data_IF_612767617975
#
_entry.id   IF_612767617975
#
_cell.length_a   1.000
_cell.length_b   1.000
_cell.length_c   1.000
_cell.angle_alpha   90.00
_cell.angle_beta   90.00
_cell.angle_gamma   90.00
#
_symmetry.space_group_name_H-M   'P 1'
#
loop_
_entity.id
_entity.type
_entity.pdbx_description
1 polymer ?
#
# COMPACT_ATOMS: atom_id res chain seq x y z
N UNK A 1 42.03 10.61 22.93
CA UNK A 1 41.08 10.53 22.09
C UNK A 1 41.19 9.67 20.70
N UNK A 2 40.37 8.29 20.68
CA UNK A 2 40.42 7.69 19.87
C UNK A 2 38.76 7.69 19.23
N UNK A 3 38.69 7.28 17.78
CA UNK A 3 37.19 7.78 16.99
C UNK A 3 37.71 6.21 15.97
N UNK A 4 36.50 5.86 15.41
CA UNK A 4 36.21 5.03 14.21
C UNK A 4 34.76 5.68 13.43
N UNK A 5 34.88 5.39 12.52
CA UNK A 5 33.31 5.71 11.14
C UNK A 5 33.54 4.32 10.22
N UNK A 6 32.64 3.90 10.37
CA UNK A 6 32.28 3.35 9.16
C UNK A 6 30.86 3.41 8.28
N UNK A 7 30.84 2.84 6.97
CA UNK A 7 30.18 3.67 6.24
C UNK A 7 29.90 2.13 5.41
N UNK A 8 28.68 1.53 5.47
CA UNK A 8 27.85 0.29 4.15
C UNK A 8 27.06 0.66 3.60
N UNK A 9 27.26 0.79 2.29
CA UNK A 9 26.15 0.83 1.30
C UNK A 9 25.57 -0.13 0.45
N UNK A 10 24.57 -0.98 0.24
CA UNK A 10 24.15 -1.61 -0.60
C UNK A 10 23.41 -1.52 -1.63
N UNK A 11 23.14 -1.23 -2.85
CA UNK A 11 22.57 -1.07 -3.74
C UNK A 11 22.39 -2.45 -4.72
N UNK A 12 20.97 -2.47 -5.08
CA UNK A 12 20.69 -3.57 -5.79
C UNK A 12 19.15 -3.05 -7.17
N UNK A 13 19.55 -3.66 -8.27
CA UNK A 13 18.52 -3.35 -9.39
C UNK A 13 17.88 -4.61 -9.84
N UNK A 14 16.86 -5.31 -10.18
CA UNK A 14 16.63 -6.30 -10.80
C UNK A 14 15.39 -6.01 -11.38
N UNK A 15 15.36 -6.64 -12.37
CA UNK A 15 14.37 -6.25 -13.68
C UNK A 15 13.75 -7.54 -14.25
N UNK A 16 12.56 -7.83 -14.03
CA UNK A 16 11.92 -9.00 -14.82
C UNK A 16 12.51 -8.69 -16.69
N UNK A 17 13.38 -9.77 -16.84
CA UNK A 17 13.61 -9.79 -18.68
C UNK A 17 12.35 -10.03 -19.03
N UNK A 18 11.82 -10.92 -18.83
CA UNK A 18 10.07 -11.56 -19.06
C UNK A 18 9.23 -12.47 -18.53
N UNK A 19 8.28 -11.79 -17.89
CA UNK A 19 7.54 -12.64 -17.09
C UNK A 19 6.45 -13.88 -18.18
N UNK A 20 6.81 -14.75 -17.87
CA UNK A 20 5.99 -15.74 -18.66
C UNK A 20 4.24 -16.11 -18.39
N UNK A 21 3.99 -15.55 -17.19
CA UNK A 21 2.48 -15.67 -17.22
C UNK A 21 1.90 -14.94 -17.21
N UNK A 22 2.46 -13.50 -17.99
CA UNK A 22 1.79 -12.37 -17.85
C UNK A 22 1.04 -12.06 -19.14
N UNK A 23 -0.08 -11.68 -19.40
CA UNK A 23 -1.14 -11.52 -20.28
C UNK A 23 -1.16 -10.88 -21.36
N UNK A 24 -1.21 -10.83 -22.11
CA UNK A 24 -0.84 -9.89 -23.71
C UNK A 24 -1.27 -8.68 -23.49
N UNK A 25 -3.00 -8.74 -22.67
CA UNK A 25 -3.46 -7.39 -22.46
C UNK A 25 -2.39 -6.68 -21.65
N UNK A 26 -1.85 -7.04 -20.51
CA UNK A 26 -1.00 -6.38 -19.60
C UNK A 26 0.45 -6.28 -20.11
N UNK A 27 0.89 -6.99 -21.41
CA UNK A 27 2.35 -6.47 -21.96
C UNK A 27 2.00 -5.02 -22.53
N UNK A 28 1.02 -4.85 -23.15
CA UNK A 28 0.62 -3.60 -23.94
C UNK A 28 0.45 -2.83 -23.23
N UNK A 29 -0.53 -2.70 -22.27
CA UNK A 29 -0.74 -1.74 -21.12
C UNK A 29 1.21 -1.70 -20.04
N UNK A 30 1.02 -0.16 -20.29
CA UNK A 30 2.19 0.68 -19.71
C UNK A 30 2.26 0.54 -18.06
N UNK A 31 1.32 0.73 -17.55
CA UNK A 31 0.45 0.82 -16.31
C UNK A 31 0.50 -0.77 -15.34
N UNK A 32 0.45 -1.75 -16.03
CA UNK A 32 0.48 -2.85 -15.96
C UNK A 32 1.19 -3.96 -16.15
N UNK A 33 2.35 -3.67 -17.25
CA UNK A 33 3.01 -4.58 -17.74
C UNK A 33 4.29 -4.87 -16.69
N UNK A 34 4.56 -5.82 -16.42
CA UNK A 34 5.62 -6.57 -15.44
C UNK A 34 7.00 -7.06 -16.24
N UNK A 35 6.93 -7.54 -17.48
CA UNK A 35 7.72 -7.36 -18.32
C UNK A 35 8.76 -6.58 -18.77
N UNK A 36 10.40 -6.55 -18.38
CA UNK A 36 11.00 -5.00 -18.64
C UNK A 36 10.88 -4.46 -17.33
N UNK A 37 10.12 -4.39 -15.98
CA UNK A 37 9.67 -3.63 -14.83
C UNK A 37 10.68 -4.23 -13.87
N UNK A 38 11.34 -3.15 -12.92
CA UNK A 38 11.77 -3.50 -11.64
C UNK A 38 10.78 -4.90 -11.09
N UNK A 39 11.63 -5.62 -10.61
CA UNK A 39 10.87 -6.53 -9.57
C UNK A 39 10.00 -6.48 -8.88
N UNK A 40 9.31 -7.26 -7.75
CA UNK A 40 8.55 -7.33 -6.46
C UNK A 40 7.65 -5.62 -6.47
N UNK A 41 7.11 -5.95 -7.05
CA UNK A 41 6.14 -4.59 -7.49
C UNK A 41 4.48 -5.57 -7.10
N UNK A 42 3.88 -4.19 -6.18
CA UNK A 42 2.79 -5.12 -6.27
C UNK A 42 1.30 -4.26 -7.49
N UNK A 43 0.46 -5.13 -8.20
CA UNK A 43 -0.60 -4.43 -8.95
C UNK A 43 -1.78 -3.78 -7.82
N UNK A 44 -2.19 -2.49 -7.80
CA UNK A 44 -2.91 -2.57 -6.69
C UNK A 44 -3.79 -1.37 -7.08
N UNK A 45 -5.23 -1.53 -6.67
CA UNK A 45 -6.11 -0.50 -6.86
C UNK A 45 -5.96 1.21 -6.38
N UNK A 46 -6.03 2.15 -7.48
CA UNK A 46 -5.84 3.67 -7.31
C UNK A 46 -6.99 4.14 -6.22
N UNK A 47 -6.89 4.28 -5.36
CA UNK A 47 -8.00 5.07 -4.30
C UNK A 47 -8.20 6.72 -4.38
N UNK A 48 -9.36 6.52 -4.71
CA UNK A 48 -9.99 8.37 -4.30
C UNK A 48 -10.16 8.70 -3.44
N UNK A 49 -9.93 8.09 -2.04
CA UNK A 49 -10.56 8.78 -0.71
C UNK A 49 -11.67 7.52 -0.89
N UNK A 50 -12.68 7.98 0.16
CA UNK A 50 -13.56 7.60 0.67
C UNK A 50 -15.14 8.26 0.24
N UNK A 51 -16.39 7.09 0.05
CA UNK A 51 -17.23 8.26 -0.52
C UNK A 51 -17.93 8.69 0.70
N UNK A 52 -18.09 10.14 0.17
CA UNK A 52 -18.74 11.07 1.15
C UNK A 52 -20.59 11.22 1.45
N UNK A 53 -21.09 10.71 0.10
CA UNK A 53 -22.55 10.29 0.56
C UNK A 53 -22.89 9.36 -0.92
N UNK A 54 -23.91 9.39 -0.93
CA UNK A 54 -25.09 8.31 -1.99
C UNK A 54 -24.66 8.73 -3.17
N UNK A 55 -24.48 10.50 -3.78
CA UNK A 55 -24.90 10.41 -4.74
C UNK A 55 -23.48 10.32 -5.22
N UNK A 56 -22.35 10.45 -4.50
CA UNK A 56 -21.17 10.02 -5.06
C UNK A 56 -21.32 8.65 -5.63
N UNK A 57 -21.89 7.64 -4.74
CA UNK A 57 -22.05 6.51 -5.43
C UNK A 57 -22.37 6.16 -6.25
N UNK A 58 -23.48 6.87 -6.78
CA UNK A 58 -24.28 6.44 -7.55
C UNK A 58 -23.64 6.71 -8.81
N UNK A 59 -23.00 8.07 -9.04
CA UNK A 59 -21.92 8.75 -10.04
C UNK A 59 -20.93 8.08 -10.06
N UNK A 60 -20.17 6.64 -9.39
CA UNK A 60 -19.16 6.69 -9.17
C UNK A 60 -18.69 5.07 -10.27
N UNK A 61 -18.12 4.70 -10.91
CA UNK A 61 -17.83 3.25 -11.20
C UNK A 61 -18.03 2.54 -10.47
N UNK A 62 -18.97 1.14 -10.42
CA UNK A 62 -19.29 -0.08 -9.80
C UNK A 62 -17.93 -0.75 -9.46
N UNK A 63 -17.44 -0.97 -8.18
CA UNK A 63 -16.60 -2.68 -8.05
C UNK A 63 -17.34 -3.56 -8.64
N UNK A 64 -17.37 -4.40 -9.21
CA UNK A 64 -17.67 -6.14 -9.63
C UNK A 64 -18.21 -6.98 -8.49
N UNK A 65 -16.71 -6.72 -7.71
CA UNK A 65 -17.31 -7.74 -6.21
C UNK A 65 -18.66 -6.80 -5.32
N UNK A 66 -18.44 -6.00 -5.70
CA UNK A 66 -19.54 -5.06 -4.31
C UNK A 66 -21.07 -5.02 -5.06
N UNK A 67 -22.18 -5.03 -4.30
CA UNK A 67 -23.16 -4.49 -4.40
C UNK A 67 -24.14 -3.90 -3.42
N UNK A 68 -23.20 -3.53 -2.56
CA UNK A 68 -23.69 -2.57 -1.31
C UNK A 68 -22.97 -1.76 -0.51
N UNK A 69 -22.27 -0.72 -1.73
CA UNK A 69 -21.87 0.86 -0.81
C UNK A 69 -22.32 1.58 0.03
N UNK A 70 -21.89 2.05 0.67
CA UNK A 70 -22.12 3.11 1.90
C UNK A 70 -20.80 4.17 2.07
N UNK A 71 -21.52 5.33 2.17
CA UNK A 71 -20.58 6.32 2.80
C UNK A 71 -19.42 5.85 3.62
N UNK A 72 -18.02 6.53 3.53
CA UNK A 72 -17.21 5.64 4.21
C UNK A 72 -16.63 4.45 3.42
N UNK A 73 -16.84 3.92 2.48
CA UNK A 73 -16.47 2.77 1.81
C UNK A 73 -14.97 3.37 0.75
N UNK A 74 -14.57 3.07 0.44
CA UNK A 74 -13.31 3.30 -0.19
C UNK A 74 -14.03 3.20 -1.75
N UNK A 75 -13.81 4.53 -2.41
CA UNK A 75 -13.94 5.43 -3.46
C UNK A 75 -12.77 4.93 -4.33
N UNK A 76 -12.21 3.73 -5.77
CA UNK A 76 -11.20 3.61 -6.43
C UNK A 76 -11.47 3.66 -7.61
N UNK A 77 -9.89 4.44 -8.51
CA UNK A 77 -10.12 4.62 -9.77
C UNK A 77 -10.38 3.90 -10.87
N UNK A 78 -11.67 4.21 -11.70
CA UNK A 78 -11.45 3.32 -12.86
C UNK A 78 -10.14 3.51 -13.75
N UNK A 79 -9.45 2.50 -14.27
CA UNK A 79 -8.05 3.16 -14.65
C UNK A 79 -8.31 3.17 -16.02
N UNK A 80 -9.31 1.94 -16.54
CA UNK A 80 -9.37 1.94 -17.97
C UNK A 80 -10.55 2.20 -18.62
N UNK A 81 -11.49 2.82 -17.85
CA UNK A 81 -12.41 3.76 -18.25
C UNK A 81 -13.64 3.29 -18.88
N UNK A 82 -14.18 2.07 -18.37
CA UNK A 82 -15.33 0.99 -18.80
C UNK A 82 -15.95 1.10 -17.81
N UNK A 83 -16.24 1.75 -16.62
CA UNK A 83 -17.34 1.78 -16.03
C UNK A 83 -17.37 1.05 -14.64
N UNK A 84 -16.54 0.17 -14.59
CA UNK A 84 -16.34 -1.00 -13.80
C UNK A 84 -15.01 -1.37 -13.32
N UNK A 85 -15.22 -1.29 -11.81
CA UNK A 85 -13.84 -1.57 -10.56
C UNK A 85 -13.94 -2.66 -10.79
N UNK A 86 -12.75 -3.56 -11.79
CA UNK A 86 -12.18 -4.46 -11.36
C UNK A 86 -10.51 -5.04 -11.83
N UNK A 87 -10.11 -5.93 -11.74
CA UNK A 87 -8.77 -6.20 -11.68
C UNK A 87 -8.26 -6.07 -13.42
N UNK A 88 -8.79 -5.29 -13.78
CA UNK A 88 -7.87 -4.37 -14.93
C UNK A 88 -7.61 -3.28 -14.54
N UNK A 89 -8.14 -2.97 -13.09
CA UNK A 89 -7.68 -1.59 -12.93
C UNK A 89 -6.57 -1.21 -11.91
N UNK A 90 -6.20 -2.74 -11.71
CA UNK A 90 -4.85 -2.58 -10.80
C UNK A 90 -3.95 -2.22 -11.51
N UNK A 91 -3.15 -1.40 -11.10
CA UNK A 91 -2.16 -0.79 -11.71
C UNK A 91 -0.83 -1.09 -10.72
N UNK A 92 0.54 -0.77 -11.48
CA UNK A 92 1.91 -1.18 -10.54
C UNK A 92 2.34 0.36 -9.51
N UNK A 93 2.15 0.13 -8.24
CA UNK A 93 2.25 1.51 -7.59
C UNK A 93 3.54 1.41 -6.99
N UNK A 94 3.75 3.03 -6.81
CA UNK A 94 4.91 3.09 -5.59
C UNK A 94 6.48 2.51 -5.87
N UNK A 95 6.81 2.23 -4.41
CA UNK A 95 7.90 1.89 -4.29
C UNK A 95 7.91 0.05 -4.68
N UNK A 96 8.95 -1.00 -4.95
CA UNK A 96 8.68 -2.30 -4.96
C UNK A 96 8.82 -2.67 -3.22
N UNK A 97 8.43 -3.99 -3.19
CA UNK A 97 8.13 -4.31 -1.70
C UNK A 97 9.77 -4.85 -0.90
N UNK A 98 10.66 -5.02 -1.90
CA UNK A 98 12.13 -4.92 -1.11
C UNK A 98 12.80 -3.42 -1.16
N UNK A 99 13.38 -3.16 -0.54
CA UNK A 99 14.00 -2.05 -0.85
C UNK A 99 15.60 -1.91 -1.55
N UNK A 100 15.88 -1.47 -3.02
CA UNK A 100 16.77 -1.90 -3.57
C UNK A 100 18.34 -0.85 -3.01
N UNK A 101 17.59 -0.11 -1.81
CA UNK A 101 18.96 0.82 -1.21
C UNK A 101 18.60 -0.07 0.45
N UNK A 102 19.70 -0.05 1.08
CA UNK A 102 20.21 -0.28 2.15
C UNK A 102 21.44 0.64 2.67
N UNK A 103 21.60 0.91 3.87
CA UNK A 103 22.65 1.83 4.30
C UNK A 103 22.87 1.53 6.13
N UNK A 104 23.92 1.09 6.42
CA UNK A 104 24.41 1.59 7.60
C UNK A 104 25.55 2.68 7.68
N UNK A 105 25.32 3.37 9.01
CA UNK A 105 26.67 4.21 9.46
C UNK A 105 27.17 3.83 10.79
N UNK A 106 28.33 3.69 11.15
CA UNK A 106 28.88 3.27 12.32
C UNK A 106 29.80 4.26 12.68
N UNK A 107 29.63 4.89 13.98
CA UNK A 107 30.49 5.80 14.83
C UNK A 107 30.62 5.55 15.54
N UNK A 108 32.17 5.61 16.28
CA UNK A 108 32.60 5.32 17.66
C UNK A 108 33.44 6.50 18.27
N UNK A 109 33.54 6.54 19.51
CA UNK A 109 34.28 7.15 20.11
C UNK A 109 34.70 7.16 21.55
N UNK A 110 36.20 7.07 21.62
CA UNK A 110 36.52 6.90 22.93
C UNK A 110 37.67 7.99 23.88
N UNK A 111 37.11 8.56 25.11
CA UNK A 111 38.14 9.21 25.56
C UNK A 111 38.07 9.25 26.96
N UNK A 112 38.84 9.02 28.02
CA UNK A 112 39.46 9.17 29.51
C UNK A 112 38.36 7.51 29.85
N UNK A 113 38.74 6.35 29.16
CA UNK A 113 37.21 5.52 29.75
C UNK A 113 36.05 5.68 29.24
N UNK A 114 35.47 6.70 28.84
CA UNK A 114 34.05 6.46 28.00
C UNK A 114 34.28 6.54 26.73
N UNK A 115 33.35 4.84 26.12
CA UNK A 115 33.09 4.51 24.91
C UNK A 115 31.54 5.00 24.55
N UNK A 116 31.74 5.55 23.42
CA UNK A 116 30.14 5.56 22.68
C UNK A 116 30.29 5.00 21.61
N UNK A 117 29.64 4.27 20.94
CA UNK A 117 28.74 3.85 19.58
C UNK A 117 27.50 3.66 19.58
N UNK A 118 27.34 4.30 18.19
CA UNK A 118 26.15 4.84 17.32
C UNK A 118 26.05 3.98 16.13
N UNK A 119 24.87 3.30 16.16
CA UNK A 119 25.14 2.37 14.42
C UNK A 119 23.52 3.49 14.23
N UNK A 120 23.35 3.89 13.07
CA UNK A 120 22.73 4.23 12.15
C UNK A 120 22.42 2.99 11.00
N UNK A 121 20.62 3.28 10.88
CA UNK A 121 20.72 2.01 9.64
C UNK A 121 19.21 2.43 9.11
N UNK A 122 19.10 2.41 7.73
CA UNK A 122 18.06 2.59 7.21
C UNK A 122 18.62 1.89 5.47
N UNK A 123 16.95 2.43 5.18
CA UNK A 123 16.32 1.73 3.77
C UNK A 123 15.72 2.32 2.98
N UNK A 124 16.00 2.45 1.25
CA UNK A 124 15.28 3.46 0.49
C UNK A 124 13.48 3.08 0.63
N UNK A 125 13.35 3.55 -0.49
CA UNK A 125 11.90 3.90 -0.28
C UNK A 125 11.28 2.06 -0.43
N UNK A 126 9.99 1.70 -0.08
CA UNK A 126 9.65 0.61 -0.28
C UNK A 126 8.19 0.48 0.33
N UNK A 127 7.15 -0.28 -0.52
CA UNK A 127 6.44 -0.34 0.16
C UNK A 127 5.84 -1.54 0.78
N UNK A 128 5.29 -1.68 1.66
CA UNK A 128 4.46 -2.87 2.90
C UNK A 128 2.81 -2.86 2.26
N UNK A 129 2.52 -4.31 1.90
CA UNK A 129 1.28 -4.51 1.76
C UNK A 129 0.83 -4.83 3.80
N UNK A 130 0.30 -3.98 4.08
CA UNK A 130 -0.97 -4.53 5.19
C UNK A 130 -1.69 -5.49 4.75
N UNK A 131 -0.76 -6.68 5.20
CA UNK A 131 -1.85 -8.13 5.24
C UNK A 131 -2.31 -8.24 6.55
N UNK A 132 -3.99 -9.40 6.41
CA UNK A 132 -4.00 -9.57 7.33
C UNK A 132 -4.73 -9.04 8.74
N UNK A 133 -4.31 -9.52 9.79
CA UNK A 133 -4.99 -8.63 10.87
C UNK A 133 -5.24 -7.23 10.56
N UNK A 134 -4.93 -6.43 10.07
CA UNK A 134 -4.80 -4.81 10.14
C UNK A 134 -5.72 -4.37 8.61
N UNK A 135 -5.73 -5.39 7.80
CA UNK A 135 -6.66 -5.38 6.77
C UNK A 135 -8.45 -5.42 6.13
N UNK A 136 -8.52 -6.54 7.27
CA UNK A 136 -10.12 -6.72 7.29
C UNK A 136 -10.99 -6.16 7.96
N UNK A 137 -11.51 -5.00 6.94
CA UNK A 137 -12.29 -4.24 7.75
C UNK A 137 -14.01 -4.70 7.23
N UNK A 138 -13.81 -5.83 7.24
CA UNK A 138 -15.12 -6.14 6.89
C UNK A 138 -15.43 -7.74 7.55
N UNK A 139 -14.54 -8.07 8.86
CA UNK A 139 -14.44 -9.22 9.68
C UNK A 139 -14.49 -8.33 11.29
N UNK A 140 -14.62 -9.22 12.05
CA UNK A 140 -14.73 -9.01 13.42
C UNK A 140 -12.95 -8.99 14.23
N UNK A 141 -12.15 -8.91 13.12
CA UNK A 141 -10.87 -9.32 13.28
C UNK A 141 -10.47 -7.28 13.18
N UNK A 142 -10.63 -6.59 14.62
CA UNK A 142 -9.97 -5.72 14.01
C UNK A 142 -9.08 -5.33 14.99
N UNK A 143 -7.92 -4.72 14.70
CA UNK A 143 -7.08 -4.60 15.29
C UNK A 143 -6.83 -3.17 16.41
N UNK A 144 -7.03 -2.87 17.56
CA UNK A 144 -7.24 -2.18 18.30
C UNK A 144 -6.83 -0.97 18.55
N UNK A 145 -5.59 -0.57 17.92
CA UNK A 145 -4.90 0.85 17.70
C UNK A 145 -5.44 1.30 16.08
N UNK A 146 -5.83 2.32 17.03
CA UNK A 146 -6.02 3.32 15.27
C UNK A 146 -7.49 3.48 15.52
N UNK A 147 -8.22 3.14 16.25
CA UNK A 147 -9.79 2.97 15.67
C UNK A 147 -10.33 3.72 16.11
N UNK A 148 -9.95 5.34 17.03
CA UNK A 148 -10.37 6.65 16.34
C UNK A 148 -10.33 7.10 15.05
N UNK A 149 -9.71 6.55 14.38
CA UNK A 149 -9.55 6.92 12.98
C UNK A 149 -10.36 6.10 11.77
N UNK A 150 -10.74 5.62 12.25
CA UNK A 150 -12.12 4.85 11.34
C UNK A 150 -13.43 5.90 10.71
N UNK A 151 -13.54 5.49 9.64
CA UNK A 151 -14.56 6.56 9.46
C UNK A 151 -16.23 5.97 9.99
N UNK A 152 -16.64 7.23 10.74
CA UNK A 152 -18.36 6.77 11.11
C UNK A 152 -18.52 8.04 10.83
N UNK A 153 -20.52 8.04 10.95
CA UNK A 153 -20.87 9.47 10.95
C UNK A 153 -20.59 10.37 12.03
N UNK A 154 -20.07 11.13 11.76
CA UNK A 154 -19.92 12.31 12.99
C UNK A 154 -18.59 12.61 13.45
N UNK A 155 -17.46 11.71 12.79
CA UNK A 155 -16.10 11.72 12.97
C UNK A 155 -15.59 13.12 12.54
N UNK A 156 -14.97 14.06 13.53
CA UNK A 156 -14.48 15.18 12.84
C UNK A 156 -12.89 15.23 12.95
N UNK A 157 -12.19 14.00 13.77
CA UNK A 157 -10.97 13.85 13.32
C UNK A 157 -10.02 13.46 11.83
N UNK A 158 -9.24 13.24 12.24
CA UNK A 158 -8.32 12.60 10.74
C UNK A 158 -8.58 11.42 10.51
N UNK A 159 -9.44 10.90 9.51
CA UNK A 159 -9.94 9.51 9.04
C UNK A 159 -8.78 9.24 7.97
N UNK A 160 -8.42 8.01 8.67
CA UNK A 160 -7.11 7.28 7.28
C UNK A 160 -7.53 5.98 7.16
N UNK A 161 -8.78 5.27 7.62
CA UNK A 161 -9.27 4.14 7.50
C UNK A 161 -10.74 4.09 7.38
N UNK A 162 -10.98 3.38 6.02
CA UNK A 162 -12.61 3.09 5.78
C UNK A 162 -13.45 2.90 6.40
N UNK A 163 -15.17 2.62 6.47
CA UNK A 163 -15.63 2.33 7.25
C UNK A 163 -15.64 0.65 7.93
N UNK A 164 -15.91 0.33 9.07
CA UNK A 164 -15.78 -0.83 9.46
C UNK A 164 -17.27 -1.46 9.30
N UNK A 165 -17.60 -2.46 8.97
CA UNK A 165 -18.68 -3.54 9.63
C UNK A 165 -18.13 -4.66 9.60
N UNK A 166 -19.12 -5.32 10.33
CA UNK A 166 -19.76 -6.76 10.55
C UNK A 166 -20.43 -7.76 9.96
N UNK A 167 -20.54 -7.29 8.78
CA UNK A 167 -21.49 -8.17 7.81
C UNK A 167 -20.45 -8.03 6.37
N UNK A 168 -20.18 -9.44 6.17
CA UNK A 168 -18.99 -9.66 5.04
C UNK A 168 -20.11 -9.56 3.64
N UNK A 169 -21.93 -9.51 3.60
CA UNK A 169 -22.79 -9.17 2.70
C UNK A 169 -22.28 -7.66 2.41
N UNK A 170 -21.99 -6.87 3.49
CA UNK A 170 -21.89 -5.15 2.97
C UNK A 170 -20.69 -4.78 2.38
N UNK A 171 -20.54 -4.13 1.22
CA UNK A 171 -19.92 -3.70 0.34
C UNK A 171 -18.85 -4.57 -0.42
N UNK A 172 -19.01 -6.08 -0.24
CA UNK A 172 -18.72 -7.06 -0.76
C UNK A 172 -16.79 -7.55 -0.96
N UNK A 173 -16.09 -6.89 0.69
CA UNK A 173 -15.05 -6.98 0.37
C UNK A 173 -14.46 -5.54 0.14
N UNK A 174 -15.00 -4.97 -0.44
CA UNK A 174 -14.38 -3.50 -1.10
C UNK A 174 -13.46 -3.06 -0.35
N UNK A 175 -13.03 -3.01 0.94
CA UNK A 175 -12.23 -2.05 1.35
C UNK A 175 -11.11 -3.48 1.62
N UNK A 176 -11.15 -4.07 1.08
CA UNK A 176 -10.34 -4.89 1.42
C UNK A 176 -9.05 -5.26 0.00
N UNK A 177 -9.91 -4.71 -1.10
CA UNK A 177 -9.57 -4.28 -2.29
C UNK A 177 -7.92 -3.83 -2.57
N UNK A 178 -7.59 -3.24 -1.65
CA UNK A 178 -6.29 -1.89 -2.00
C UNK A 178 -4.84 -3.29 -1.50
#
# INVERSE_FOLDING_TARGET
FKYNVGLNLSYYNELWERKYDEQESDLKNPLRRLTHQKSYFDLLYVSNGLYQNMEQILDSPRPQASTLLRPGDIAYQDINGDGVIDTNDRIRQGAPRFPHLTYGITLGASYKGFTLDVLLQGTGARNMLLESFNRKFNTNQIGLAGSEKFYYPGNTGEILYPRLTNNAQENGGNNDMA
#
